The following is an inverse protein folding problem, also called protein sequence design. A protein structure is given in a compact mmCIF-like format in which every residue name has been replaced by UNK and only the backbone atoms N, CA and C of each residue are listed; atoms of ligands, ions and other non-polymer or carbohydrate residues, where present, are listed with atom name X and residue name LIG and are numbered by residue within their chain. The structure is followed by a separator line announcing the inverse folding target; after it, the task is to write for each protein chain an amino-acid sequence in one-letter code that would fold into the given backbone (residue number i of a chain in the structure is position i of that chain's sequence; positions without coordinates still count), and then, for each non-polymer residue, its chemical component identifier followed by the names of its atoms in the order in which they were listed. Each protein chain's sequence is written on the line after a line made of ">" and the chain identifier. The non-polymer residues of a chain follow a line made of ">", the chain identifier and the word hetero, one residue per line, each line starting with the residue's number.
data_IF_341122592538
#
_entry.id   IF_341122592538
#
_cell.length_a   1.000
_cell.length_b   1.000
_cell.length_c   1.000
_cell.angle_alpha   90.00
_cell.angle_beta   90.00
_cell.angle_gamma   90.00
#
_symmetry.space_group_name_H-M   'P 1'
#
loop_
_entity.id
_entity.type
_entity.pdbx_description
1 polymer ?
#
# COMPACT_ATOMS: atom_id res chain seq x y z
N UNK A 1 4.37 -16.76 1.04
CA UNK A 1 4.52 -15.29 1.68
C UNK A 1 3.75 -14.42 1.05
N UNK A 2 2.72 -14.17 2.50
CA UNK A 2 1.17 -13.59 2.31
C UNK A 2 1.39 -12.17 1.94
N UNK A 3 0.65 -11.67 1.18
CA UNK A 3 0.66 -10.14 1.04
C UNK A 3 -0.16 -9.53 1.89
N UNK A 4 0.12 -8.75 2.28
CA UNK A 4 -0.53 -7.79 3.30
C UNK A 4 -1.90 -7.19 2.73
N UNK A 5 -1.82 -7.45 1.27
CA UNK A 5 -3.41 -7.13 1.06
C UNK A 5 -3.29 -7.06 -0.72
N UNK A 6 -4.78 -7.69 -0.75
CA UNK A 6 -4.85 -8.54 -2.15
C UNK A 6 -5.40 -7.73 -2.98
N UNK A 7 -5.07 -8.15 -4.20
CA UNK A 7 -6.05 -7.44 -5.62
C UNK A 7 -7.45 -7.82 -5.47
N UNK A 8 -8.07 -8.04 -4.75
CA UNK A 8 -9.59 -8.28 -4.68
C UNK A 8 -10.02 -7.21 -3.45
N UNK A 9 -9.27 -6.83 -2.44
CA UNK A 9 -9.08 -6.04 -1.48
C UNK A 9 -8.98 -4.67 -2.11
N UNK A 10 -8.10 -4.63 -2.93
CA UNK A 10 -7.89 -3.07 -3.62
C UNK A 10 -8.96 -2.69 -4.63
N UNK A 11 -9.47 -3.67 -5.22
CA UNK A 11 -10.61 -3.94 -5.90
C UNK A 11 -12.09 -3.26 -5.18
N UNK A 12 -11.84 -3.60 -3.96
CA UNK A 12 -13.05 -3.35 -3.62
C UNK A 12 -13.12 -1.97 -2.75
N UNK A 13 -12.09 -1.45 -2.66
CA UNK A 13 -11.45 0.02 -2.07
C UNK A 13 -11.76 0.42 -3.03
N UNK A 14 -11.18 0.55 -4.45
CA UNK A 14 -11.11 1.25 -5.91
C UNK A 14 -12.62 1.52 -6.18
N UNK A 15 -13.20 0.58 -6.00
CA UNK A 15 -14.34 0.45 -6.77
C UNK A 15 -14.35 -0.19 -8.02
N UNK A 16 -13.54 -0.67 -8.24
CA UNK A 16 -13.11 -1.55 -9.55
C UNK A 16 -13.87 -2.87 -10.01
N UNK A 17 -14.98 -2.75 -10.73
CA UNK A 17 -16.28 -3.72 -10.91
C UNK A 17 -15.22 -4.96 -12.20
N UNK A 18 -13.92 -4.28 -12.83
CA UNK A 18 -13.89 -5.15 -13.72
C UNK A 18 -11.98 -5.70 -13.44
N UNK A 19 -11.43 -6.58 -14.46
CA UNK A 19 -10.47 -7.33 -13.93
C UNK A 19 -9.40 -7.09 -15.19
N UNK A 20 -9.48 -5.90 -16.46
CA UNK A 20 -8.73 -5.33 -16.98
C UNK A 20 -7.65 -4.88 -16.55
N UNK A 21 -7.77 -4.14 -14.99
CA UNK A 21 -6.84 -3.18 -14.70
C UNK A 21 -6.16 -4.05 -12.94
N UNK A 22 -6.29 -5.26 -13.44
CA UNK A 22 -5.63 -6.20 -12.41
C UNK A 22 -3.61 -6.54 -11.87
N UNK A 23 -3.48 -6.13 -13.79
CA UNK A 23 -2.06 -6.23 -13.53
C UNK A 23 -1.78 -4.69 -13.23
N UNK A 24 -2.58 -3.69 -13.03
CA UNK A 24 -1.90 -2.43 -13.21
C UNK A 24 -2.11 -2.35 -11.44
N UNK A 25 -3.36 -2.95 -10.86
CA UNK A 25 -3.59 -2.56 -9.34
C UNK A 25 -2.52 -4.07 -9.13
N UNK A 26 -2.01 -4.96 -9.63
CA UNK A 26 -1.39 -5.55 -8.82
C UNK A 26 0.32 -4.66 -8.72
N UNK A 27 0.64 -4.13 -9.72
CA UNK A 27 1.96 -3.10 -9.97
C UNK A 27 2.21 -2.31 -8.93
N UNK A 28 0.58 -1.60 -9.04
CA UNK A 28 0.78 -0.27 -8.22
C UNK A 28 0.46 -1.24 -6.45
N UNK A 29 -0.17 -1.91 -5.97
CA UNK A 29 0.08 -2.36 -4.66
C UNK A 29 1.77 -3.10 -4.27
N UNK A 30 2.18 -3.48 -5.40
CA UNK A 30 4.20 -3.91 -5.68
C UNK A 30 4.53 -2.62 -4.95
N UNK A 31 4.49 -1.42 -5.53
CA UNK A 31 5.28 -0.52 -5.39
C UNK A 31 5.07 0.67 -4.45
N UNK A 32 3.57 0.46 -3.77
CA UNK A 32 3.02 1.31 -2.56
C UNK A 32 3.76 -0.02 -1.42
N UNK A 33 3.91 -1.28 -1.76
CA UNK A 33 4.15 -2.00 -0.67
C UNK A 33 5.78 -1.63 -0.44
N UNK A 34 6.31 -1.81 -1.20
CA UNK A 34 7.77 -1.52 -1.24
C UNK A 34 8.16 -0.22 -0.96
N UNK A 35 7.84 1.46 -0.96
CA UNK A 35 7.59 2.35 -0.06
C UNK A 35 7.25 2.48 0.96
N UNK A 36 6.08 1.80 1.49
CA UNK A 36 5.82 1.68 2.48
C UNK A 36 7.16 0.80 3.57
N UNK A 37 7.83 -0.45 3.41
CA UNK A 37 8.50 -0.99 3.78
C UNK A 37 10.00 -0.80 3.72
N UNK A 38 9.86 0.51 2.87
CA UNK A 38 11.50 1.08 2.62
C UNK A 38 11.68 1.84 3.62
N UNK A 39 10.05 2.62 4.24
CA UNK A 39 9.97 3.85 5.14
C UNK A 39 10.16 3.62 6.53
N UNK A 40 9.29 2.45 6.67
CA UNK A 40 9.55 1.90 8.37
C UNK A 40 10.25 0.87 8.37
N UNK A 41 10.95 0.44 7.50
CA UNK A 41 12.10 -0.55 7.35
C UNK A 41 11.64 -2.12 8.06
N UNK A 42 10.73 -2.32 7.55
CA UNK A 42 9.83 -3.72 8.22
C UNK A 42 9.31 -4.37 7.20
N UNK A 43 8.99 -5.49 6.83
CA UNK A 43 8.76 -6.32 5.59
C UNK A 43 7.89 -6.47 6.17
N UNK A 44 6.61 -6.13 5.38
CA UNK A 44 4.74 -6.30 5.49
C UNK A 44 4.22 -7.35 4.94
N UNK A 45 3.11 -7.78 5.82
CA UNK A 45 2.67 -9.44 5.98
C UNK A 45 1.57 -9.60 6.00
N UNK A 46 0.88 -10.50 6.06
CA UNK A 46 -0.88 -10.78 6.17
C UNK A 46 -1.03 -10.43 7.51
N UNK A 47 -0.28 -10.39 8.17
CA UNK A 47 -0.34 -10.13 10.04
C UNK A 47 0.31 -8.40 10.08
N UNK A 48 0.00 -7.97 9.12
CA UNK A 48 0.61 -6.22 9.74
C UNK A 48 -0.49 -5.62 9.94
N UNK A 49 -0.46 -4.75 11.06
CA UNK A 49 -1.35 -3.88 11.82
C UNK A 49 -2.54 -3.35 10.53
N UNK A 50 -3.61 -3.42 10.53
CA UNK A 50 -4.77 -2.64 10.07
C UNK A 50 -4.36 -1.47 9.69
N UNK A 51 -3.75 -0.10 10.53
CA UNK A 51 -2.72 1.17 9.93
C UNK A 51 -1.98 1.16 8.48
N UNK A 52 -1.32 -0.09 8.79
CA UNK A 52 0.06 0.01 7.70
C UNK A 52 -0.65 -0.77 6.08
N UNK A 53 -1.59 -1.70 6.89
CA UNK A 53 -2.86 -2.32 5.36
C UNK A 53 -3.88 -0.95 4.66
N UNK A 54 -4.51 -0.10 5.45
CA UNK A 54 -4.76 1.42 4.66
C UNK A 54 -4.28 2.41 4.39
N UNK A 55 -2.38 2.03 4.85
CA UNK A 55 -1.51 3.05 4.40
C UNK A 55 -0.87 2.39 2.50
N UNK A 56 -1.22 1.12 2.49
CA UNK A 56 -1.26 0.64 1.09
C UNK A 56 -2.53 1.04 0.00
N UNK A 57 -3.04 0.64 0.61
CA UNK A 57 -4.63 0.68 0.39
C UNK A 57 -4.88 2.42 -0.26
N UNK A 58 -4.52 3.30 0.87
CA UNK A 58 -4.58 4.50 0.61
C UNK A 58 -3.95 5.65 -1.13
N UNK A 59 -2.08 5.00 -0.75
CA UNK A 59 -1.00 4.84 -1.61
C UNK A 59 -1.67 4.52 -2.95
N UNK A 60 -2.30 3.04 -3.34
CA UNK A 60 -3.09 2.64 -4.39
C UNK A 60 -3.54 3.23 -5.29
N UNK A 61 -5.30 3.93 -4.12
CA UNK A 61 -5.66 4.94 -4.11
C UNK A 61 -5.17 5.86 -5.34
N UNK A 62 -4.64 6.73 -4.52
CA UNK A 62 -3.60 7.90 -4.86
C UNK A 62 -2.57 7.81 -6.03
N UNK A 63 -2.58 6.47 -6.36
CA UNK A 63 -1.40 6.42 -7.66
C UNK A 63 -2.22 6.24 -8.75
N UNK A 64 -3.87 5.16 -8.39
CA UNK A 64 -4.30 5.06 -9.45
C UNK A 64 -5.48 5.84 -9.94
N UNK A 65 -5.98 7.08 -8.68
CA UNK A 65 -6.84 8.34 -9.43
C UNK A 65 -5.11 9.61 -9.99
N UNK A 66 -4.70 9.57 -9.59
CA UNK A 66 -3.80 10.78 -9.96
C UNK A 66 -2.79 10.28 -10.83
N UNK A 67 -2.35 9.16 -11.14
CA UNK A 67 -0.66 8.99 -11.82
C UNK A 67 0.13 9.48 -11.16
N UNK A 68 0.85 10.32 -10.35
CA UNK A 68 1.68 10.03 -9.37
C UNK A 68 1.67 9.51 -8.32
N UNK A 69 3.74 9.53 -8.89
CA UNK A 69 4.46 8.81 -7.86
C UNK A 69 3.45 8.43 -6.22
N UNK A 70 4.41 7.15 -5.81
CA UNK A 70 3.74 7.00 -4.41
C UNK A 70 4.56 7.38 -3.03
N UNK A 71 3.96 8.72 -3.07
CA UNK A 71 4.37 9.67 -1.70
C UNK A 71 3.57 9.45 -0.28
N UNK A 72 4.70 9.07 0.96
CA UNK A 72 4.18 8.78 1.98
C UNK A 72 3.64 9.31 2.34
N UNK A 73 3.77 11.55 2.41
CA UNK A 73 3.77 12.17 3.66
C UNK A 73 1.65 12.22 4.05
N UNK A 74 1.02 11.51 3.28
CA UNK A 74 -0.34 11.38 3.44
C UNK A 74 -0.38 10.35 4.21
N UNK A 75 0.20 9.35 4.10
CA UNK A 75 0.27 8.45 5.51
C UNK A 75 1.11 8.29 6.55
N UNK A 76 1.82 9.67 6.70
CA UNK A 76 3.39 9.75 7.61
C UNK A 76 2.53 9.72 9.12
N UNK A 77 1.23 10.31 9.85
CA UNK A 77 0.67 9.80 10.85
C UNK A 77 0.26 8.56 10.81
N UNK A 78 -0.05 7.60 10.10
CA UNK A 78 -0.26 6.06 10.77
C UNK A 78 1.00 5.01 10.65
N UNK A 79 1.80 5.47 9.70
CA UNK A 79 3.66 4.93 9.25
C UNK A 79 4.31 5.06 10.50
N UNK A 80 4.16 6.85 11.13
CA UNK A 80 5.02 7.24 11.84
C UNK A 80 5.67 6.10 13.18
N UNK A 81 4.78 5.33 14.05
CA UNK A 81 4.87 5.11 14.88
C UNK A 81 5.56 3.56 14.96
N UNK A 82 5.38 2.85 13.38
CA UNK A 82 5.81 1.99 13.24
C UNK A 82 7.34 2.22 12.70
N UNK A 83 7.87 3.05 12.64
CA UNK A 83 9.46 3.09 11.85
C UNK A 83 10.33 3.04 12.56
N UNK A 84 11.06 1.96 12.38
CA UNK A 84 12.18 1.36 12.91
C UNK A 84 13.47 2.70 12.76
N UNK A 85 13.45 3.18 13.78
CA UNK A 85 14.82 4.01 13.81
C UNK A 85 16.05 3.44 13.73
N UNK A 86 16.91 3.20 12.70
CA UNK A 86 18.46 2.39 12.20
C UNK A 86 19.21 3.57 13.04
N UNK A 87 19.84 3.82 14.25
CA UNK A 87 20.72 4.32 14.67
C UNK A 87 21.82 4.18 14.03
#
# INVERSE_FOLDING_TARGET
>A
MAQPVTVAEAKLFLRVEHEVEDGLIQTLIAAAQAKVEGDVGLSLTSTSPAPLRLAILMLVLRAYERGEAVEIQPVEGWIAPYRVVRL
#
